data_IF_352691547485
#
_entry.id   IF_352691547485
#
_cell.length_a   1.000
_cell.length_b   1.000
_cell.length_c   1.000
_cell.angle_alpha   90.00
_cell.angle_beta   90.00
_cell.angle_gamma   90.00
#
_symmetry.space_group_name_H-M   'P 1'
#
loop_
_entity.id
_entity.type
_entity.pdbx_description
1 polymer ?
#
# COMPACT_ATOMS: atom_id res chain seq x y z
N UNK A 1 -25.31 10.97 5.91
CA UNK A 1 -25.29 10.01 5.83
C UNK A 1 -24.10 9.80 4.32
N UNK A 2 -22.29 9.77 5.20
CA UNK A 2 -21.31 9.87 4.43
C UNK A 2 -20.58 8.68 4.00
N UNK A 3 -21.18 7.34 3.35
CA UNK A 3 -20.69 6.15 3.36
C UNK A 3 -19.67 6.05 2.07
N UNK A 4 -18.81 6.81 1.94
CA UNK A 4 -17.94 7.02 1.00
C UNK A 4 -16.79 7.17 1.61
N UNK A 5 -15.87 5.88 2.21
CA UNK A 5 -14.81 5.83 2.77
C UNK A 5 -13.37 6.50 1.84
N UNK A 6 -13.14 7.35 1.78
CA UNK A 6 -12.65 8.31 0.56
C UNK A 6 -10.78 7.14 0.84
N UNK A 7 -10.83 6.42 -0.03
CA UNK A 7 -9.30 5.89 -0.51
C UNK A 7 -8.71 6.45 -0.92
N UNK A 8 -7.39 7.08 -0.39
CA UNK A 8 -6.35 7.39 -0.91
C UNK A 8 -5.16 6.34 -1.79
N UNK A 9 -5.61 6.74 -3.37
CA UNK A 9 -4.49 5.81 -3.98
C UNK A 9 -3.14 6.07 -4.22
N UNK A 10 -2.09 5.37 -3.77
CA UNK A 10 -0.57 6.12 -4.07
C UNK A 10 -0.20 4.75 -4.87
N UNK A 11 0.35 5.12 -5.77
CA UNK A 11 1.26 3.93 -6.32
C UNK A 11 2.84 3.91 -5.71
N UNK A 12 3.51 2.95 -5.55
CA UNK A 12 4.72 3.09 -4.77
C UNK A 12 5.21 1.67 -5.05
N UNK A 13 6.59 1.97 -5.48
CA UNK A 13 7.50 1.27 -5.32
C UNK A 13 7.87 -0.28 -4.33
N UNK A 14 7.29 -1.27 -5.01
CA UNK A 14 7.97 -2.07 -3.90
C UNK A 14 9.72 -2.66 -3.93
N UNK A 15 10.02 -2.55 -3.15
CA UNK A 15 11.85 -2.95 -2.80
C UNK A 15 11.69 -4.29 -3.18
N UNK A 16 13.11 -4.59 -3.45
CA UNK A 16 13.57 -5.80 -4.25
C UNK A 16 13.18 -7.25 -3.15
N UNK A 17 13.56 -6.90 -1.94
CA UNK A 17 13.20 -7.96 -0.47
C UNK A 17 11.62 -7.77 -0.33
N UNK A 18 10.77 -7.08 -0.98
CA UNK A 18 9.32 -7.53 -0.81
C UNK A 18 8.89 -6.95 0.43
N UNK A 19 9.07 -5.46 0.77
CA UNK A 19 8.77 -4.65 1.39
C UNK A 19 8.38 -2.75 0.87
N UNK A 20 7.63 -2.34 1.36
CA UNK A 20 7.06 -1.30 0.75
C UNK A 20 7.10 -0.85 2.17
N UNK A 21 7.36 0.92 2.01
CA UNK A 21 7.76 1.81 3.57
C UNK A 21 6.50 2.94 2.75
N UNK A 22 5.64 2.94 4.14
CA UNK A 22 4.55 3.92 3.82
C UNK A 22 4.04 4.56 5.42
N UNK A 23 4.06 6.01 5.41
CA UNK A 23 4.02 7.06 6.86
C UNK A 23 5.19 6.30 7.91
N UNK A 24 6.31 6.19 7.38
CA UNK A 24 7.36 5.62 8.56
C UNK A 24 7.25 4.09 9.10
N UNK A 25 6.46 3.61 8.44
CA UNK A 25 5.84 1.94 8.74
C UNK A 25 6.32 1.16 7.19
N UNK A 26 6.86 -0.34 7.71
CA UNK A 26 7.13 -1.07 6.67
C UNK A 26 6.06 -2.21 6.70
N UNK A 27 5.64 -2.53 5.11
CA UNK A 27 4.76 -3.72 5.05
C UNK A 27 5.68 -4.34 4.38
N UNK A 28 5.52 -5.73 4.81
CA UNK A 28 5.44 -6.85 3.63
C UNK A 28 4.24 -7.37 2.85
N UNK A 29 4.75 -7.32 1.39
CA UNK A 29 4.04 -7.60 0.26
C UNK A 29 4.37 -8.73 -0.03
N UNK A 30 3.41 -9.70 -1.34
CA UNK A 30 3.68 -11.24 -1.59
C UNK A 30 4.97 -10.89 -2.74
N UNK A 31 5.71 -11.59 -2.60
CA UNK A 31 7.32 -11.85 -3.32
C UNK A 31 6.64 -11.49 -4.94
N UNK A 32 5.44 -12.07 -5.62
CA UNK A 32 4.98 -11.63 -6.90
C UNK A 32 4.94 -10.05 -7.18
N UNK A 33 4.90 -9.02 -6.06
CA UNK A 33 5.07 -7.56 -6.49
C UNK A 33 6.37 -6.96 -6.11
N UNK A 34 7.65 -7.51 -5.92
CA UNK A 34 8.42 -7.14 -5.50
C UNK A 34 9.18 -6.71 -6.58
N UNK A 35 9.92 -5.34 -6.33
CA UNK A 35 10.08 -4.66 -7.92
C UNK A 35 9.83 -4.29 -8.52
N UNK A 36 8.00 -4.56 -8.00
CA UNK A 36 6.85 -3.42 -8.85
C UNK A 36 6.39 -2.38 -8.15
N UNK A 37 5.85 -1.79 -9.20
CA UNK A 37 4.59 -0.69 -8.39
C UNK A 37 3.35 -1.52 -7.69
N UNK A 38 2.96 -1.46 -6.17
CA UNK A 38 1.62 -1.51 -5.87
C UNK A 38 0.68 -0.80 -5.47
N UNK A 39 -0.01 -0.39 -6.09
CA UNK A 39 -1.28 0.54 -5.70
C UNK A 39 -1.81 0.47 -4.19
N UNK A 40 -1.17 1.37 -3.05
CA UNK A 40 -1.75 1.30 -1.78
C UNK A 40 -2.88 1.99 -1.69
N UNK A 41 -3.88 1.34 -1.20
CA UNK A 41 -4.94 2.26 -0.35
C UNK A 41 -5.09 1.99 0.95
N UNK A 42 -5.08 3.16 1.36
CA UNK A 42 -5.45 3.75 2.64
C UNK A 42 -7.09 4.19 3.20
N UNK A 43 -7.36 3.33 4.41
CA UNK A 43 -8.84 3.86 4.31
C UNK A 43 -9.02 3.95 6.04
N UNK A 44 -8.93 5.20 6.61
CA UNK A 44 -8.88 5.71 8.31
C UNK A 44 -7.82 5.34 8.88
N UNK A 45 -7.16 5.24 8.29
CA UNK A 45 -5.26 4.20 9.42
C UNK A 45 -5.01 2.88 8.97
N UNK A 46 -6.18 2.05 8.28
CA UNK A 46 -5.40 0.92 7.56
C UNK A 46 -5.23 0.87 6.26
N UNK A 47 -3.53 0.74 5.89
CA UNK A 47 -3.60 0.30 4.35
C UNK A 47 -3.65 -0.97 4.01
N UNK A 48 -3.89 -1.25 2.91
CA UNK A 48 -4.10 -2.56 2.02
C UNK A 48 -3.90 -2.78 0.58
N UNK A 49 -2.51 -3.38 0.01
CA UNK A 49 -2.18 -3.65 -0.80
C UNK A 49 -2.62 -4.41 -1.92
N UNK A 50 -3.16 -3.90 -3.12
CA UNK A 50 -3.81 -4.53 -4.16
C UNK A 50 -2.48 -5.02 -5.45
#
# INVERSE_FOLDING_TARGET
MDKYQKFLEELRKVHKDGLLSYDGVRYKVPWQYSSKEAVMRTTSGQGFLL
#
